data_IF_141743088842
#
_entry.id   IF_141743088842
#
_cell.length_a   1.000
_cell.length_b   1.000
_cell.length_c   1.000
_cell.angle_alpha   90.00
_cell.angle_beta   90.00
_cell.angle_gamma   90.00
#
_symmetry.space_group_name_H-M   'P 1'
#
loop_
_entity.id
_entity.type
_entity.pdbx_description
1 polymer ?
#
# COMPACT_ATOMS: atom_id res chain seq x y z
N UNK A 1 25.61 0.88 -9.50
CA UNK A 1 25.96 1.16 -8.14
C UNK A 1 24.50 1.82 -7.23
N UNK A 2 24.31 1.43 -6.23
CA UNK A 2 22.62 1.77 -5.03
C UNK A 2 22.85 2.99 -4.48
N UNK A 3 21.34 3.68 -5.10
CA UNK A 3 21.63 5.03 -4.22
C UNK A 3 20.24 4.82 -3.07
N UNK A 4 20.75 5.22 -2.06
CA UNK A 4 20.19 5.38 -0.70
C UNK A 4 19.18 6.97 -0.68
N UNK A 5 18.34 6.92 0.41
CA UNK A 5 17.62 7.85 0.59
C UNK A 5 18.68 8.82 1.79
N UNK A 6 19.09 10.08 1.75
CA UNK A 6 19.24 10.88 2.76
C UNK A 6 18.46 11.21 3.95
N UNK A 7 19.35 10.97 4.70
CA UNK A 7 18.32 11.30 6.13
C UNK A 7 19.05 12.46 7.14
N UNK A 8 18.82 12.90 7.90
CA UNK A 8 19.34 14.25 8.97
C UNK A 8 20.46 13.63 9.23
N UNK A 9 20.78 12.87 9.81
CA UNK A 9 22.40 12.29 10.84
C UNK A 9 23.26 12.28 9.61
N UNK A 10 22.81 11.86 7.83
CA UNK A 10 24.14 11.76 7.28
C UNK A 10 24.19 13.16 6.38
N UNK A 11 23.48 14.15 6.85
CA UNK A 11 23.58 15.82 6.38
C UNK A 11 23.95 16.05 7.84
N UNK A 12 23.89 16.32 8.90
CA UNK A 12 24.60 16.26 10.07
C UNK A 12 25.79 15.79 10.23
N UNK A 13 26.18 14.91 9.77
CA UNK A 13 27.82 14.30 9.65
C UNK A 13 28.03 14.94 8.61
N UNK A 14 27.83 14.77 7.01
CA UNK A 14 27.98 15.58 6.04
C UNK A 14 28.50 17.05 6.35
N UNK A 15 27.92 18.31 7.44
CA UNK A 15 28.48 19.22 7.92
C UNK A 15 29.34 19.02 8.67
N UNK A 16 29.80 18.01 9.29
CA UNK A 16 31.37 18.31 10.00
C UNK A 16 32.54 18.04 9.35
N UNK A 17 32.08 17.69 7.97
CA UNK A 17 33.40 17.60 7.04
C UNK A 17 33.95 18.71 6.60
N UNK A 18 34.85 19.62 6.29
CA UNK A 18 34.96 20.71 5.79
C UNK A 18 34.91 20.69 4.10
N UNK A 19 34.97 21.89 3.55
CA UNK A 19 34.45 21.70 2.34
C UNK A 19 35.27 21.08 1.26
N UNK A 20 36.34 21.58 1.45
CA UNK A 20 37.89 21.15 0.70
C UNK A 20 38.09 19.75 1.35
N UNK A 21 37.93 18.96 1.95
CA UNK A 21 37.52 17.54 1.88
C UNK A 21 36.51 16.43 1.24
N UNK A 22 35.23 17.88 1.09
CA UNK A 22 34.48 17.00 0.65
C UNK A 22 34.39 16.65 -1.29
N UNK A 23 35.69 17.83 -1.71
CA UNK A 23 35.65 18.15 -3.02
C UNK A 23 36.55 16.57 -3.27
N UNK A 24 37.89 16.27 -2.27
CA UNK A 24 38.64 15.05 -2.49
C UNK A 24 37.99 13.79 -2.37
N UNK A 25 36.50 13.50 -1.70
CA UNK A 25 36.06 12.38 -1.13
C UNK A 25 35.07 12.26 -2.13
N UNK A 26 34.65 12.97 -3.19
CA UNK A 26 33.60 13.36 -4.37
C UNK A 26 31.81 13.34 -3.66
N UNK A 27 32.25 14.13 -2.53
CA UNK A 27 30.70 13.90 -2.09
C UNK A 27 30.22 15.12 -2.66
N UNK A 28 28.85 15.35 -2.41
CA UNK A 28 28.23 16.33 -2.72
C UNK A 28 27.93 17.72 -2.27
N UNK A 29 28.16 19.05 -2.57
CA UNK A 29 28.42 19.80 -1.98
C UNK A 29 27.21 20.41 -0.99
N UNK A 30 25.86 20.10 -1.43
CA UNK A 30 25.05 20.40 -1.07
C UNK A 30 23.65 19.36 -1.13
N UNK A 31 23.28 18.60 0.01
CA UNK A 31 22.30 17.45 0.00
C UNK A 31 20.84 18.49 0.91
N UNK A 32 19.76 17.89 0.41
CA UNK A 32 18.45 18.09 1.45
C UNK A 32 17.82 16.62 1.57
N UNK A 33 16.93 17.03 2.74
CA UNK A 33 16.19 16.01 3.18
C UNK A 33 15.60 14.92 2.02
N UNK A 34 15.80 13.76 1.88
CA UNK A 34 15.46 12.84 0.74
C UNK A 34 16.06 12.86 -0.50
N UNK A 35 16.99 13.72 -0.61
CA UNK A 35 18.01 13.66 -1.79
C UNK A 35 18.64 11.90 -2.04
N UNK A 36 19.18 11.52 -3.23
CA UNK A 36 19.65 10.37 -3.59
C UNK A 36 21.29 10.53 -3.40
N UNK A 37 21.50 9.55 -2.23
CA UNK A 37 23.00 9.19 -1.81
C UNK A 37 23.95 8.02 -2.31
N UNK A 38 25.13 8.05 -3.49
CA UNK A 38 25.55 6.59 -3.15
C UNK A 38 25.80 6.12 -2.21
N UNK A 39 26.26 4.38 -1.98
CA UNK A 39 26.36 4.05 -1.16
C UNK A 39 28.34 4.03 -0.96
N UNK A 40 28.67 4.57 -1.63
CA UNK A 40 30.56 4.54 -1.89
C UNK A 40 30.04 5.74 -1.11
N UNK A 41 29.94 7.05 -1.63
CA UNK A 41 29.62 8.29 -0.95
C UNK A 41 29.41 8.21 0.77
N UNK A 42 28.69 7.34 1.00
CA UNK A 42 28.48 7.17 2.56
C UNK A 42 29.65 6.12 3.26
N UNK A 43 30.11 5.29 1.92
CA UNK A 43 31.27 4.91 2.89
C UNK A 43 32.56 5.23 3.13
N UNK A 44 32.81 5.78 2.34
CA UNK A 44 34.06 7.21 2.02
C UNK A 44 33.52 8.31 3.48
N UNK A 45 32.85 8.19 3.66
CA UNK A 45 32.24 9.63 4.81
C UNK A 45 32.65 8.52 5.80
N UNK A 46 32.17 7.78 6.09
CA UNK A 46 32.00 6.90 7.13
C UNK A 46 33.45 6.57 7.66
N UNK A 47 34.45 5.93 6.52
CA UNK A 47 36.10 5.77 6.75
C UNK A 47 36.40 7.34 7.51
N UNK A 48 36.28 8.63 6.70
CA UNK A 48 36.52 10.05 7.03
C UNK A 48 36.61 9.91 8.67
N UNK A 49 35.06 9.60 8.99
CA UNK A 49 34.90 10.13 10.28
C UNK A 49 35.17 8.89 11.26
N UNK A 50 35.60 7.83 10.81
CA UNK A 50 36.07 6.88 11.75
C UNK A 50 37.50 7.63 11.92
N UNK A 51 37.99 8.29 10.99
CA UNK A 51 39.41 9.10 11.55
C UNK A 51 39.52 10.40 11.92
N UNK A 52 38.18 10.87 12.51
CA UNK A 52 38.39 11.86 12.86
C UNK A 52 38.03 12.20 13.91
N UNK A 53 38.83 12.11 15.36
CA UNK A 53 39.23 12.13 16.57
C UNK A 53 37.68 13.11 16.93
N UNK A 54 37.65 14.64 16.69
CA UNK A 54 36.48 15.31 17.34
C UNK A 54 34.83 14.70 16.77
N UNK A 55 35.13 14.31 15.76
CA UNK A 55 33.37 13.43 16.13
C UNK A 55 33.46 12.51 16.44
N UNK A 56 34.40 11.51 17.12
CA UNK A 56 34.25 10.02 17.96
C UNK A 56 33.72 11.36 19.40
N UNK A 57 34.58 12.41 19.53
CA UNK A 57 34.17 12.84 20.81
C UNK A 57 32.60 13.30 21.17
N UNK A 58 32.39 13.38 19.89
CA UNK A 58 30.91 14.12 19.94
C UNK A 58 29.65 12.86 20.03
N UNK A 59 29.83 11.37 19.95
CA UNK A 59 29.33 10.28 19.91
C UNK A 59 29.75 10.00 21.37
N UNK A 60 28.40 10.00 22.24
CA UNK A 60 28.64 9.78 23.65
C UNK A 60 28.53 8.66 24.32
N UNK A 61 28.13 7.68 23.27
CA UNK A 61 27.82 6.20 23.47
C UNK A 61 29.13 5.35 23.98
N UNK A 62 28.69 4.96 24.86
CA UNK A 62 30.13 3.80 25.76
C UNK A 62 29.98 2.63 25.50
N UNK A 63 28.63 1.84 24.78
CA UNK A 63 28.38 0.57 24.28
C UNK A 63 28.34 -0.11 23.02
N UNK A 64 28.50 1.59 21.94
CA UNK A 64 28.50 0.65 20.53
C UNK A 64 29.76 1.41 19.63
N UNK A 65 30.81 0.01 19.53
CA UNK A 65 31.43 0.19 18.39
C UNK A 65 30.82 -0.44 17.28
N UNK A 66 29.59 -0.69 17.43
CA UNK A 66 28.87 -0.94 16.58
C UNK A 66 28.75 0.15 14.87
N UNK A 67 29.94 0.53 14.09
CA UNK A 67 30.33 1.07 13.19
C UNK A 67 29.78 2.35 12.89
N UNK A 68 30.44 3.68 12.76
CA UNK A 68 30.14 4.66 12.35
C UNK A 68 28.88 4.82 11.16
N UNK A 69 29.34 3.83 9.82
CA UNK A 69 28.44 3.30 8.64
C UNK A 69 26.89 2.89 9.54
N UNK A 70 27.22 2.00 10.46
CA UNK A 70 25.90 1.81 10.70
C UNK A 70 24.99 2.93 11.45
N UNK A 71 25.30 3.63 12.04
CA UNK A 71 24.88 4.63 12.67
C UNK A 71 24.29 5.44 11.73
N UNK A 72 25.08 5.67 10.49
CA UNK A 72 24.89 6.75 9.37
C UNK A 72 23.47 5.86 8.17
N UNK A 73 23.57 4.84 8.32
CA UNK A 73 22.91 3.74 7.65
C UNK A 73 21.46 3.68 8.05
N UNK A 74 21.16 3.76 9.70
CA UNK A 74 19.96 3.55 10.33
C UNK A 74 18.66 4.80 9.83
N UNK A 75 17.57 4.31 9.38
CA UNK A 75 16.45 5.03 9.00
C UNK A 75 16.93 5.16 7.24
N UNK A 76 17.72 4.78 6.49
CA UNK A 76 17.88 5.07 5.00
C UNK A 76 17.41 3.53 4.38
N UNK A 77 16.73 4.28 3.21
CA UNK A 77 15.86 3.52 2.05
C UNK A 77 16.66 3.72 0.82
N UNK A 78 16.45 2.37 0.22
CA UNK A 78 16.60 2.55 -1.26
C UNK A 78 16.03 3.48 -1.99
N UNK A 79 16.56 4.30 -2.70
CA UNK A 79 15.99 5.36 -3.83
C UNK A 79 15.46 4.78 -4.07
N UNK A 80 14.26 5.45 -4.76
CA UNK A 80 13.34 4.87 -5.58
C UNK A 80 12.93 5.99 -6.41
N UNK A 81 13.18 6.60 -7.86
CA UNK A 81 13.10 7.49 -9.01
C UNK A 81 11.19 8.10 -8.97
N UNK A 82 10.82 9.03 -8.42
CA UNK A 82 9.83 9.58 -8.79
C UNK A 82 8.75 9.24 -9.90
N UNK A 83 7.99 8.34 -9.89
CA UNK A 83 7.19 7.85 -11.35
C UNK A 83 7.29 8.73 -12.13
N UNK A 84 7.52 9.05 -13.41
CA UNK A 84 7.14 9.53 -14.46
C UNK A 84 5.77 10.00 -14.30
N UNK A 85 5.91 11.30 -15.25
CA UNK A 85 4.61 12.45 -14.79
C UNK A 85 3.41 11.38 -15.78
N UNK A 86 2.39 10.55 -15.45
CA UNK A 86 1.66 10.25 -16.22
C UNK A 86 1.49 11.31 -18.05
N UNK A 87 1.66 10.29 -18.72
CA UNK A 87 1.09 10.82 -19.96
C UNK A 87 -0.31 11.27 -20.20
N UNK A 88 -0.28 12.68 -20.96
CA UNK A 88 -1.34 13.59 -20.46
C UNK A 88 -2.77 12.55 -21.59
N UNK A 89 -3.58 12.97 -21.40
CA UNK A 89 -4.76 12.52 -22.04
C UNK A 89 -4.69 12.41 -23.91
N UNK A 90 -4.78 11.17 -24.43
CA UNK A 90 -4.50 11.50 -25.78
C UNK A 90 -6.00 12.84 -26.33
N UNK A 91 -5.35 13.56 -27.31
CA UNK A 91 -6.54 14.25 -28.18
C UNK A 91 -7.71 13.75 -28.70
N UNK A 92 -7.51 12.37 -29.42
CA UNK A 92 -8.47 11.62 -29.74
C UNK A 92 -9.42 11.23 -28.35
N UNK A 93 -9.10 10.65 -27.00
CA UNK A 93 -9.81 10.56 -25.94
C UNK A 93 -10.53 11.97 -25.80
N UNK A 94 -9.68 13.28 -25.34
CA UNK A 94 -10.79 14.48 -25.27
C UNK A 94 -11.89 14.19 -26.36
N UNK A 95 -11.27 14.63 -27.77
CA UNK A 95 -12.65 14.61 -28.38
C UNK A 95 -13.70 13.41 -28.31
N UNK A 96 -13.92 12.35 -28.07
CA UNK A 96 -14.70 11.47 -28.07
C UNK A 96 -15.22 11.79 -26.46
N UNK A 97 -14.78 12.14 -25.55
CA UNK A 97 -15.28 12.57 -24.10
C UNK A 97 -16.12 13.96 -24.52
N UNK A 98 -15.48 15.06 -25.19
CA UNK A 98 -16.19 16.32 -25.51
C UNK A 98 -17.49 15.92 -26.46
N UNK A 99 -17.53 14.69 -27.55
CA UNK A 99 -18.42 14.12 -28.55
C UNK A 99 -19.24 13.95 -27.24
N UNK A 100 -19.47 12.97 -26.47
CA UNK A 100 -20.40 12.12 -25.53
C UNK A 100 -20.79 12.85 -24.64
N UNK A 101 -19.87 14.23 -23.73
CA UNK A 101 -21.14 15.36 -23.36
C UNK A 101 -22.05 16.22 -23.99
N UNK A 102 -21.71 16.76 -25.11
CA UNK A 102 -22.41 17.69 -26.31
C UNK A 102 -23.83 17.00 -26.21
N UNK A 103 -23.52 15.36 -26.63
CA UNK A 103 -25.04 14.54 -26.73
C UNK A 103 -25.62 14.25 -26.08
N UNK A 104 -24.78 14.24 -24.42
CA UNK A 104 -25.47 14.37 -23.25
C UNK A 104 -26.60 15.68 -23.05
N UNK A 105 -25.78 16.76 -22.83
CA UNK A 105 -26.14 18.28 -22.66
C UNK A 105 -27.16 18.02 -23.82
N UNK A 106 -27.18 18.32 -24.99
CA UNK A 106 -28.00 18.32 -25.82
C UNK A 106 -29.41 17.39 -25.45
N UNK A 107 -29.58 16.58 -25.19
CA UNK A 107 -30.67 15.53 -25.06
C UNK A 107 -31.01 15.95 -23.71
N UNK A 108 -30.34 16.58 -22.68
CA UNK A 108 -30.81 17.16 -21.45
C UNK A 108 -32.07 18.30 -21.35
N UNK A 109 -31.30 19.11 -22.81
CA UNK A 109 -31.37 20.75 -22.93
C UNK A 109 -33.12 20.30 -24.17
N UNK A 110 -32.84 19.15 -24.34
CA UNK A 110 -34.19 18.82 -25.15
C UNK A 110 -35.60 18.45 -24.41
N UNK A 111 -35.01 17.76 -23.66
CA UNK A 111 -36.28 17.66 -22.25
C UNK A 111 -36.88 18.78 -21.75
N UNK A 112 -36.05 19.77 -21.42
CA UNK A 112 -36.65 20.77 -20.88
C UNK A 112 -37.57 21.87 -22.03
N UNK A 113 -37.29 21.75 -22.96
CA UNK A 113 -37.73 22.22 -24.35
C UNK A 113 -39.09 21.33 -24.58
N UNK A 114 -38.91 20.44 -24.68
CA UNK A 114 -40.05 19.13 -24.78
C UNK A 114 -40.22 18.00 -23.89
N UNK A 115 -40.93 18.39 -22.84
CA UNK A 115 -41.79 17.42 -21.97
C UNK A 115 -41.66 16.06 -21.97
N UNK A 116 -42.24 15.60 -23.80
CA UNK A 116 -42.79 14.34 -24.04
C UNK A 116 -41.24 13.77 -24.10
N UNK A 117 -40.31 14.47 -24.62
CA UNK A 117 -38.81 13.64 -24.86
C UNK A 117 -38.54 12.82 -24.39
N UNK A 118 -38.21 11.44 -24.78
CA UNK A 118 -37.88 10.51 -23.91
C UNK A 118 -36.54 10.36 -23.43
N UNK A 119 -36.67 9.77 -22.50
CA UNK A 119 -35.24 10.10 -21.70
C UNK A 119 -34.30 8.82 -22.96
N UNK A 120 -33.16 9.26 -22.89
CA UNK A 120 -31.94 8.30 -23.43
C UNK A 120 -31.71 7.08 -23.11
N UNK A 121 -31.74 5.91 -23.97
CA UNK A 121 -32.12 4.89 -23.13
C UNK A 121 -30.57 4.52 -23.06
N UNK A 122 -29.82 3.75 -22.04
CA UNK A 122 -28.72 3.18 -21.81
C UNK A 122 -28.08 2.86 -22.94
N UNK A 123 -26.82 3.12 -23.69
CA UNK A 123 -26.47 2.15 -24.52
C UNK A 123 -25.80 1.28 -24.52
N UNK A 124 -26.49 0.31 -24.82
CA UNK A 124 -26.23 -1.23 -24.85
C UNK A 124 -24.96 -1.43 -24.51
N UNK A 125 -23.87 -1.85 -23.73
CA UNK A 125 -22.22 -1.71 -23.42
C UNK A 125 -22.23 -2.81 -24.57
N UNK A 126 -20.77 -2.40 -25.91
CA UNK A 126 -20.49 -3.22 -26.35
C UNK A 126 -19.93 -4.71 -25.91
N UNK A 127 -20.84 -5.91 -26.62
CA UNK A 127 -20.92 -7.20 -26.24
C UNK A 127 -19.24 -7.41 -25.95
N UNK A 128 -19.66 -8.18 -24.57
CA UNK A 128 -18.13 -8.52 -24.38
C UNK A 128 -17.41 -9.27 -25.47
N UNK A 129 -16.24 -9.34 -25.95
CA UNK A 129 -15.57 -10.14 -26.41
C UNK A 129 -15.55 -11.57 -26.22
N UNK A 130 -15.07 -12.14 -26.84
CA UNK A 130 -15.46 -13.33 -26.27
C UNK A 130 -14.07 -14.01 -25.69
N UNK A 131 -14.47 -14.39 -24.33
CA UNK A 131 -13.43 -14.74 -24.00
C UNK A 131 -12.54 -15.99 -24.21
N UNK A 132 -11.26 -16.19 -24.81
CA UNK A 132 -10.72 -17.02 -25.45
C UNK A 132 -10.23 -18.24 -24.36
N UNK A 133 -10.92 -18.97 -24.67
CA UNK A 133 -10.81 -20.40 -23.83
C UNK A 133 -9.29 -20.58 -23.51
N UNK A 134 -8.98 -20.37 -21.68
CA UNK A 134 -7.86 -21.24 -21.23
C UNK A 134 -8.05 -22.13 -20.92
N UNK A 135 -7.97 -23.67 -21.45
CA UNK A 135 -7.92 -24.97 -21.18
C UNK A 135 -7.21 -25.46 -19.87
N UNK A 136 -7.70 -25.53 -18.53
CA UNK A 136 -7.29 -26.07 -17.97
C UNK A 136 -7.84 -27.21 -17.06
N UNK A 137 -7.31 -28.62 -17.10
CA UNK A 137 -8.32 -29.64 -17.11
C UNK A 137 -8.69 -29.87 -15.19
N UNK A 138 -9.88 -29.69 -14.97
CA UNK A 138 -10.03 -30.26 -13.76
C UNK A 138 -11.31 -31.67 -13.68
N UNK A 139 -10.58 -32.36 -12.61
CA UNK A 139 -10.98 -33.99 -12.81
C UNK A 139 -12.60 -33.59 -12.16
N UNK A 140 -13.91 -34.53 -12.68
CA UNK A 140 -15.09 -34.70 -12.31
C UNK A 140 -15.38 -34.83 -10.76
N UNK A 141 -16.44 -34.45 -10.49
CA UNK A 141 -17.05 -34.75 -9.44
C UNK A 141 -18.66 -34.34 -10.00
N UNK A 142 -19.10 -35.57 -10.29
CA UNK A 142 -20.93 -35.29 -10.85
C UNK A 142 -21.24 -35.50 -9.01
N UNK A 143 -22.41 -34.74 -9.13
CA UNK A 143 -23.55 -34.82 -8.05
C UNK A 143 -24.79 -34.17 -8.94
N UNK A 144 -26.09 -34.86 -9.46
CA UNK A 144 -26.92 -34.62 -9.86
C UNK A 144 -27.85 -33.37 -9.43
N UNK A 145 -28.45 -33.17 -10.33
CA UNK A 145 -29.62 -32.81 -10.62
C UNK A 145 -30.55 -32.08 -9.17
N UNK A 146 -30.85 -30.95 -8.73
CA UNK A 146 -32.28 -30.21 -8.79
C UNK A 146 -32.47 -28.77 -9.11
N UNK A 147 -33.65 -28.55 -9.67
CA UNK A 147 -33.96 -27.18 -10.15
C UNK A 147 -34.36 -26.30 -9.02
N UNK A 148 -33.57 -25.50 -8.35
CA UNK A 148 -34.26 -24.46 -7.50
C UNK A 148 -34.39 -22.93 -8.20
N UNK A 149 -35.80 -22.43 -8.99
CA UNK A 149 -36.08 -21.09 -8.53
C UNK A 149 -35.83 -20.52 -7.68
N UNK A 150 -34.99 -19.56 -8.30
CA UNK A 150 -34.70 -18.13 -7.35
C UNK A 150 -35.51 -16.52 -8.03
N UNK A 151 -36.49 -16.94 -7.08
CA UNK A 151 -37.21 -15.21 -7.37
C UNK A 151 -35.95 -14.46 -6.73
N UNK A 152 -35.70 -13.26 -7.62
CA UNK A 152 -34.33 -12.76 -7.24
C UNK A 152 -35.13 -11.14 -6.40
N UNK A 153 -35.43 -11.31 -5.10
CA UNK A 153 -36.35 -10.16 -3.89
C UNK A 153 -34.73 -9.24 -3.65
N UNK A 154 -34.47 -8.37 -4.27
CA UNK A 154 -33.51 -7.29 -3.83
C UNK A 154 -34.37 -6.74 -2.88
N UNK A 155 -33.50 -7.33 -1.40
CA UNK A 155 -33.25 -5.80 -0.48
C UNK A 155 -31.94 -5.31 -0.22
N UNK A 156 -32.42 -3.69 -0.29
CA UNK A 156 -32.04 -2.70 -0.42
C UNK A 156 -30.79 -2.50 0.39
N UNK A 157 -29.19 -2.33 0.18
CA UNK A 157 -28.46 -2.24 1.35
C UNK A 157 -27.46 -0.83 0.83
N UNK A 158 -28.19 -0.07 1.31
CA UNK A 158 -27.64 1.70 1.81
C UNK A 158 -28.73 2.46 2.35
N UNK A 159 -27.64 2.64 3.54
CA UNK A 159 -28.07 3.92 4.35
C UNK A 159 -26.72 4.24 5.66
N UNK A 160 -25.61 4.44 5.30
CA UNK A 160 -25.17 5.10 6.39
C UNK A 160 -24.87 6.67 5.85
N UNK A 161 -25.29 7.22 6.77
CA UNK A 161 -25.06 8.63 7.03
C UNK A 161 -26.07 9.06 7.86
N UNK A 162 -26.17 9.35 8.92
CA UNK A 162 -27.46 10.29 9.84
C UNK A 162 -26.07 11.69 9.97
N UNK A 163 -27.04 12.76 10.17
CA UNK A 163 -27.33 12.63 11.82
C UNK A 163 -29.13 13.11 12.34
N UNK A 164 -28.62 12.94 13.61
CA UNK A 164 -29.43 13.91 14.50
C UNK A 164 -31.40 13.37 14.14
N UNK A 165 -31.83 12.67 15.72
CA UNK A 165 -32.86 12.38 15.86
C UNK A 165 -33.28 10.59 16.33
N UNK A 166 -33.80 11.35 17.93
CA UNK A 166 -33.77 10.13 18.35
C UNK A 166 -35.45 10.04 18.13
N UNK A 167 -35.64 8.79 17.42
CA UNK A 167 -36.67 7.82 18.15
C UNK A 167 -36.41 6.18 17.25
N UNK A 168 -35.94 5.49 18.61
CA UNK A 168 -35.57 3.62 18.46
C UNK A 168 -36.61 3.09 17.94
N UNK A 169 -36.85 2.85 16.32
CA UNK A 169 -37.57 1.94 15.88
C UNK A 169 -36.86 1.40 14.57
N UNK A 170 -35.80 0.28 15.70
CA UNK A 170 -34.98 -1.15 14.77
C UNK A 170 -36.21 -2.03 14.57
N UNK A 171 -37.06 -2.54 13.99
CA UNK A 171 -37.81 -3.26 14.06
C UNK A 171 -37.83 -4.43 14.34
N UNK A 172 -38.49 -4.72 15.34
CA UNK A 172 -39.16 -6.27 15.32
C UNK A 172 -38.70 -7.55 14.97
N UNK A 173 -38.52 -8.08 16.46
CA UNK A 173 -38.86 -9.39 16.35
C UNK A 173 -39.69 -9.69 17.44
N UNK A 174 -40.90 -9.10 17.19
CA UNK A 174 -42.05 -9.60 18.23
C UNK A 174 -41.89 -10.08 19.33
N UNK A 175 -42.29 -9.71 20.41
CA UNK A 175 -43.31 -10.28 21.64
C UNK A 175 -42.57 -9.94 23.18
N UNK A 176 -43.55 -9.05 23.58
CA UNK A 176 -43.86 -9.23 25.43
C UNK A 176 -43.00 -9.41 26.18
N UNK A 177 -41.61 -9.31 25.93
CA UNK A 177 -39.91 -9.36 26.64
C UNK A 177 -39.77 -7.70 27.80
N UNK A 178 -39.71 -8.37 28.78
CA UNK A 178 -39.34 -7.21 29.83
C UNK A 178 -38.14 -7.11 29.43
N UNK A 179 -38.07 -5.29 30.03
CA UNK A 179 -36.81 -4.54 30.40
C UNK A 179 -35.50 -5.29 30.00
N UNK A 180 -35.62 -5.93 31.23
CA UNK A 180 -34.53 -7.12 32.20
C UNK A 180 -34.00 -8.17 30.92
N UNK A 181 -34.93 -8.75 30.15
CA UNK A 181 -34.44 -10.41 29.16
C UNK A 181 -33.78 -9.26 28.45
N UNK A 182 -34.17 -8.06 27.69
CA UNK A 182 -33.30 -7.05 26.52
C UNK A 182 -31.93 -6.92 26.85
N UNK A 183 -32.08 -5.90 28.19
CA UNK A 183 -30.72 -5.92 29.00
C UNK A 183 -29.35 -7.63 29.08
N UNK A 184 -30.32 -8.49 29.81
CA UNK A 184 -29.99 -9.89 29.82
C UNK A 184 -29.55 -9.98 28.30
N UNK A 185 -30.14 -10.34 27.24
CA UNK A 185 -29.66 -10.41 25.76
C UNK A 185 -28.37 -9.51 25.41
N UNK A 186 -28.26 -8.44 25.63
CA UNK A 186 -27.60 -7.65 25.10
C UNK A 186 -25.99 -7.66 25.71
N UNK A 187 -26.09 -8.40 27.52
CA UNK A 187 -25.29 -8.89 27.92
C UNK A 187 -24.37 -9.78 27.31
N UNK A 188 -25.31 -10.50 26.98
CA UNK A 188 -24.89 -11.97 26.05
C UNK A 188 -24.31 -11.83 24.97
N UNK A 189 -24.71 -11.01 24.13
CA UNK A 189 -24.36 -10.81 22.67
C UNK A 189 -23.05 -9.87 22.81
N UNK A 190 -23.17 -8.73 23.78
CA UNK A 190 -21.84 -8.38 23.78
C UNK A 190 -20.33 -9.26 24.54
N UNK A 191 -21.07 -10.44 25.33
CA UNK A 191 -19.48 -11.42 25.57
C UNK A 191 -18.98 -12.28 24.63
N UNK A 192 -20.30 -12.67 24.00
CA UNK A 192 -20.12 -13.08 22.68
C UNK A 192 -19.28 -12.40 21.60
N UNK A 193 -19.24 -11.42 21.33
CA UNK A 193 -18.83 -10.28 20.26
C UNK A 193 -17.35 -10.76 21.18
N UNK A 194 -17.37 -10.30 22.42
CA UNK A 194 -15.76 -10.12 23.02
C UNK A 194 -14.88 -11.29 22.71
N UNK A 195 -15.72 -12.72 23.25
CA UNK A 195 -14.56 -14.15 22.58
C UNK A 195 -14.57 -14.29 21.19
N UNK A 196 -15.13 -13.85 20.22
CA UNK A 196 -14.94 -14.09 19.24
C UNK A 196 -13.94 -13.08 18.76
N UNK A 197 -13.37 -11.81 19.42
CA UNK A 197 -12.88 -10.85 18.97
C UNK A 197 -11.68 -11.29 19.77
N UNK A 198 -11.30 -11.67 21.14
CA UNK A 198 -10.03 -12.51 21.34
C UNK A 198 -9.55 -13.90 20.48
N UNK A 199 -10.56 -14.67 19.84
CA UNK A 199 -10.09 -15.57 19.25
C UNK A 199 -9.64 -15.29 18.05
N UNK A 200 -10.50 -13.89 17.47
CA UNK A 200 -9.88 -13.46 15.65
C UNK A 200 -8.04 -12.89 16.16
N UNK A 201 -8.10 -12.03 17.15
CA UNK A 201 -6.08 -11.73 17.83
C UNK A 201 -5.74 -13.10 17.99
N UNK A 202 -6.18 -14.25 18.54
CA UNK A 202 -5.29 -15.19 19.00
C UNK A 202 -4.90 -15.99 17.91
N UNK A 203 -6.02 -16.17 16.41
CA UNK A 203 -5.52 -16.88 15.53
C UNK A 203 -4.54 -15.50 14.65
N UNK A 204 -4.51 -14.43 14.59
CA UNK A 204 -3.87 -13.79 14.06
C UNK A 204 -2.37 -13.81 14.77
N UNK A 205 -2.36 -13.64 15.85
CA UNK A 205 -0.97 -13.86 16.57
C UNK A 205 -0.23 -15.21 16.14
N UNK A 206 -0.84 -16.15 16.36
CA UNK A 206 -0.35 -17.66 15.51
C UNK A 206 -0.02 -17.34 13.92
N UNK A 207 -0.96 -17.16 13.26
CA UNK A 207 -0.50 -16.75 11.82
C UNK A 207 0.83 -15.86 11.96
N UNK A 208 0.92 -14.93 12.46
CA UNK A 208 2.00 -14.39 12.38
C UNK A 208 3.27 -14.54 13.19
N UNK A 209 3.20 -15.47 14.04
CA UNK A 209 4.21 -16.18 14.77
C UNK A 209 4.83 -17.38 14.46
N UNK A 210 3.79 -18.47 13.27
CA UNK A 210 3.78 -19.01 12.24
C UNK A 210 4.55 -18.73 11.04
N UNK A 211 4.37 -17.28 10.51
CA UNK A 211 5.23 -16.33 9.25
C UNK A 211 6.51 -16.90 10.04
N UNK A 212 6.62 -15.83 11.35
CA UNK A 212 8.18 -15.32 12.06
C UNK A 212 8.97 -16.89 11.98
N UNK A 213 8.46 -17.78 12.35
CA UNK A 213 9.21 -19.08 12.36
C UNK A 213 9.71 -19.82 11.40
N UNK A 214 8.70 -19.53 10.17
CA UNK A 214 9.47 -20.30 8.64
C UNK A 214 10.13 -19.05 8.31
N UNK A 215 10.23 -18.24 8.11
CA UNK A 215 11.10 -17.07 7.48
C UNK A 215 12.54 -17.28 8.49
N UNK A 216 12.67 -17.57 9.87
CA UNK A 216 13.90 -17.77 10.77
C UNK A 216 14.67 -18.85 10.28
N UNK A 217 13.69 -20.15 9.59
CA UNK A 217 14.34 -21.62 9.17
C UNK A 217 15.01 -20.99 7.91
N UNK A 218 14.73 -19.93 7.03
CA UNK A 218 14.89 -19.93 5.85
C UNK A 218 16.20 -19.16 6.00
N UNK A 219 17.70 -20.07 6.31
CA UNK A 219 19.14 -19.44 6.12
C UNK A 219 19.38 -19.29 5.32
N UNK A 220 19.48 -18.11 4.28
CA UNK A 220 20.13 -17.55 2.84
C UNK A 220 21.07 -18.19 2.96
N UNK A 221 21.55 -18.93 2.36
CA UNK A 221 22.74 -19.46 1.71
C UNK A 221 23.41 -18.48 0.92
N UNK A 222 24.41 -17.52 1.41
CA UNK A 222 24.83 -16.66 0.27
C UNK A 222 25.72 -17.31 -0.64
N UNK A 223 25.88 -17.90 -1.39
CA UNK A 223 26.84 -18.02 -2.61
C UNK A 223 27.59 -17.06 -2.55
N UNK A 224 28.84 -16.46 -2.35
CA UNK A 224 29.89 -16.11 -2.89
C UNK A 224 30.02 -16.21 -4.14
N UNK A 225 29.79 -15.06 -4.92
CA UNK A 225 30.09 -15.52 -6.55
C UNK A 225 31.51 -15.06 -6.48
N UNK A 226 32.69 -15.42 -6.87
CA UNK A 226 33.92 -15.56 -6.65
C UNK A 226 34.38 -14.02 -7.17
N UNK A 227 35.01 -13.54 -7.56
CA UNK A 227 36.04 -12.69 -7.80
C UNK A 227 36.31 -12.89 -9.39
N UNK A 228 35.35 -12.49 -10.45
CA UNK A 228 35.82 -12.39 -11.53
C UNK A 228 37.42 -11.61 -12.33
N UNK A 229 38.18 -13.12 -11.84
CA UNK A 229 39.77 -12.76 -12.28
C UNK A 229 39.88 -11.96 -13.82
N UNK A 230 40.80 -10.87 -13.89
CA UNK A 230 41.32 -10.10 -14.37
C UNK A 230 42.09 -10.81 -15.85
N UNK A 231 41.66 -10.95 -17.12
CA UNK A 231 43.18 -11.58 -18.17
C UNK A 231 43.18 -10.75 -19.36
N UNK A 232 44.09 -9.81 -19.17
CA UNK A 232 44.71 -9.83 -21.14
C UNK A 232 44.53 -8.43 -21.42
N UNK A 233 45.80 -7.72 -21.30
CA UNK A 233 46.41 -6.79 -22.46
C UNK A 233 47.85 -6.51 -21.82
N UNK A 234 48.70 -7.53 -22.51
CA UNK A 234 49.78 -6.60 -23.57
C UNK A 234 49.84 -5.86 -23.69
#
# INVERSE_FOLDING_TARGET
>A
MVLLVATDRIIAALGAVPISQRSELDLPSALQSHDPITHEQLLRLAKHLQNNIQYQATTTDEHNHSTILNTLLHGTKVYIPPPPKKPEPSPEYLASKARLLAEAERAAYQRLLNPTYPPPRPRRSPRPLPRRNRRHPHPQLSLQHLPLRCDNRVQTFTSWTGPGGQDGDTGEVTGGASDAVRVLVSFFAALAVAVAEAFLYGAYLEKVSRARAKEKRVKERKVFVGRVGGRGRR
#
